data_IF_939923450770
#
_entry.id   IF_939923450770
#
_cell.length_a   1.000
_cell.length_b   1.000
_cell.length_c   1.000
_cell.angle_alpha   90.00
_cell.angle_beta   90.00
_cell.angle_gamma   90.00
#
_symmetry.space_group_name_H-M   'P 1'
#
loop_
_entity.id
_entity.type
_entity.pdbx_description
1 polymer ?
#
# COMPACT_ATOMS: atom_id res chain seq x y z
N UNK A 1 -2.11 5.30 -14.91
CA UNK A 1 -3.42 4.59 -14.39
C UNK A 1 -4.73 4.97 -15.60
N UNK A 2 -5.86 4.14 -16.02
CA UNK A 2 -7.07 4.41 -16.64
C UNK A 2 -7.83 4.89 -15.92
N UNK A 3 -8.60 6.12 -15.83
CA UNK A 3 -10.03 6.11 -14.33
C UNK A 3 -10.80 5.39 -15.22
N UNK A 4 -11.21 5.27 -16.30
CA UNK A 4 -12.29 4.55 -16.74
C UNK A 4 -12.68 3.15 -16.71
N UNK A 5 -11.23 2.44 -16.34
CA UNK A 5 -10.86 0.83 -16.18
C UNK A 5 -11.11 0.83 -14.59
N UNK A 6 -11.54 1.75 -13.76
CA UNK A 6 -11.86 1.73 -12.59
C UNK A 6 -12.63 0.58 -11.77
N UNK A 7 -12.58 -0.25 -11.89
CA UNK A 7 -14.15 -0.60 -10.95
C UNK A 7 -14.98 0.07 -9.39
N UNK A 8 -15.64 -0.04 -9.36
CA UNK A 8 -16.56 0.98 -8.01
C UNK A 8 -16.06 2.27 -7.92
N UNK A 9 -16.04 2.96 -9.26
CA UNK A 9 -15.14 4.26 -9.11
C UNK A 9 -16.16 5.15 -8.29
N UNK A 10 -17.17 5.44 -8.25
CA UNK A 10 -18.07 6.42 -7.43
C UNK A 10 -18.02 6.49 -6.20
N UNK A 11 -18.15 4.89 -5.60
CA UNK A 11 -17.79 4.63 -4.65
C UNK A 11 -16.24 4.84 -3.82
N UNK A 12 -15.42 4.72 -4.19
CA UNK A 12 -13.79 5.08 -4.20
C UNK A 12 -13.68 6.53 -3.89
N UNK A 13 -14.54 7.24 -4.77
CA UNK A 13 -14.40 8.60 -4.75
C UNK A 13 -15.02 9.08 -3.46
N UNK A 14 -16.11 8.78 -3.26
CA UNK A 14 -17.20 9.22 -1.83
C UNK A 14 -15.81 9.20 -0.81
N UNK A 15 -14.83 7.99 -1.03
CA UNK A 15 -14.25 7.16 0.41
C UNK A 15 -13.02 8.28 0.25
N UNK A 16 -12.40 9.02 -0.63
CA UNK A 16 -11.44 9.84 -1.35
C UNK A 16 -11.82 11.13 -0.57
N UNK A 17 -13.26 11.30 -0.95
CA UNK A 17 -13.61 12.72 -0.06
C UNK A 17 -13.87 12.92 1.64
N UNK A 18 -13.95 11.38 2.10
CA UNK A 18 -13.60 11.39 3.43
C UNK A 18 -12.27 11.80 4.63
N UNK A 19 -11.66 12.02 2.92
CA UNK A 19 -10.12 12.55 3.89
C UNK A 19 -9.63 14.04 3.26
N UNK A 20 -10.58 14.24 2.73
CA UNK A 20 -10.09 15.74 2.12
C UNK A 20 -9.97 17.02 3.24
N UNK A 21 -10.56 16.59 4.63
CA UNK A 21 -10.92 17.77 5.31
C UNK A 21 -9.93 17.35 6.29
N UNK A 22 -8.92 16.47 6.26
CA UNK A 22 -7.27 16.86 6.93
C UNK A 22 -6.17 17.43 6.22
N UNK A 23 -6.27 17.61 4.73
CA UNK A 23 -5.81 18.60 4.16
C UNK A 23 -5.26 19.64 4.73
N UNK A 24 -4.25 19.90 4.96
CA UNK A 24 -3.67 21.09 5.19
C UNK A 24 -2.40 21.73 4.63
N UNK A 25 -2.57 23.39 4.76
CA UNK A 25 -1.33 23.95 4.31
C UNK A 25 -0.02 23.22 4.63
N UNK A 26 1.30 23.38 4.00
CA UNK A 26 2.35 23.06 4.34
C UNK A 26 2.35 21.80 5.23
N UNK A 27 1.59 20.72 5.04
CA UNK A 27 1.92 19.01 5.05
C UNK A 27 2.53 18.71 4.44
N UNK A 28 3.09 17.68 4.79
CA UNK A 28 4.09 16.77 3.97
C UNK A 28 2.94 15.19 4.00
N UNK A 29 2.22 14.53 2.96
CA UNK A 29 1.42 13.36 2.89
C UNK A 29 2.05 12.23 2.10
N UNK A 30 1.83 11.36 2.88
CA UNK A 30 2.25 9.89 2.16
C UNK A 30 0.88 9.78 0.71
N UNK A 31 1.44 9.24 -0.11
CA UNK A 31 0.54 8.70 -1.07
C UNK A 31 0.83 7.76 -1.57
N UNK A 32 -0.57 6.78 -1.35
CA UNK A 32 -0.30 5.32 -1.56
C UNK A 32 -0.70 4.76 -2.81
N UNK A 33 -0.62 3.61 -3.45
CA UNK A 33 -0.94 3.35 -4.77
C UNK A 33 -2.31 2.06 -4.81
N UNK A 34 -2.53 2.26 -6.11
CA UNK A 34 -3.92 1.42 -6.31
C UNK A 34 -4.73 2.31 -6.67
N UNK A 35 -5.94 1.72 -7.37
CA UNK A 35 -7.14 2.25 -7.47
C UNK A 35 -7.49 3.63 -6.60
N UNK A 36 -8.13 3.47 -5.52
CA UNK A 36 -8.59 3.99 -4.51
C UNK A 36 -7.50 4.97 -4.33
N UNK A 37 -6.28 4.78 -3.77
CA UNK A 37 -5.45 5.87 -3.46
C UNK A 37 -4.75 6.77 -4.67
N UNK A 38 -5.49 6.75 -6.02
CA UNK A 38 -5.03 7.23 -7.34
C UNK A 38 -6.47 8.28 -7.56
N UNK A 39 -7.50 8.04 -7.15
CA UNK A 39 -8.65 8.54 -7.08
C UNK A 39 -8.49 9.53 -5.91
N UNK A 40 -8.03 9.16 -4.74
CA UNK A 40 -7.89 9.97 -3.56
C UNK A 40 -7.25 10.84 -3.98
N UNK A 41 -5.65 10.75 -4.30
CA UNK A 41 -4.94 12.07 -5.09
C UNK A 41 -5.64 12.79 -6.00
N UNK A 42 -6.34 12.53 -6.94
CA UNK A 42 -6.79 13.57 -7.51
C UNK A 42 -7.96 14.17 -7.01
N UNK A 43 -8.54 13.93 -5.60
CA UNK A 43 -9.78 14.51 -5.13
C UNK A 43 -8.52 15.94 -4.51
N UNK A 44 -7.50 15.10 -3.72
CA UNK A 44 -6.55 16.24 -2.91
C UNK A 44 -6.27 17.14 -3.90
N UNK A 45 -5.41 16.76 -5.13
CA UNK A 45 -5.39 17.93 -6.46
C UNK A 45 -6.05 18.69 -7.15
N UNK A 46 -7.24 18.63 -6.73
CA UNK A 46 -8.45 19.36 -7.33
C UNK A 46 -8.47 20.42 -6.09
N UNK A 47 -8.49 20.10 -4.57
CA UNK A 47 -8.45 20.51 -3.30
C UNK A 47 -7.33 21.35 -3.33
N UNK A 48 -6.07 21.12 -3.67
CA UNK A 48 -4.96 21.76 -3.48
C UNK A 48 -4.94 23.24 -4.48
N UNK A 49 -5.37 22.75 -5.69
CA UNK A 49 -6.09 23.85 -6.72
C UNK A 49 -6.68 24.42 -6.49
N UNK A 50 -7.93 24.25 -6.05
CA UNK A 50 -9.00 25.21 -5.63
C UNK A 50 -8.63 25.83 -4.45
N UNK A 51 -7.94 25.52 -3.46
CA UNK A 51 -7.53 26.76 -2.15
C UNK A 51 -6.46 27.08 -2.25
N UNK A 52 -5.58 26.81 -2.97
CA UNK A 52 -4.39 27.71 -3.50
C UNK A 52 -3.10 27.10 -2.15
N UNK A 53 -3.50 26.25 -1.69
CA UNK A 53 -2.54 25.22 -0.64
C UNK A 53 -1.44 24.96 -1.37
N UNK A 54 -0.47 24.50 -0.76
CA UNK A 54 0.83 23.97 -0.39
C UNK A 54 1.07 22.92 0.40
N UNK A 55 1.41 21.75 -0.42
CA UNK A 55 1.66 20.00 0.28
C UNK A 55 2.74 19.51 -0.22
N UNK A 56 3.38 18.93 0.40
CA UNK A 56 4.37 18.01 -0.45
C UNK A 56 3.75 16.44 -0.25
N UNK A 57 4.15 15.94 -1.05
CA UNK A 57 3.34 14.33 -1.46
C UNK A 57 4.46 13.68 -0.91
N UNK A 58 4.52 12.21 -0.87
CA UNK A 58 5.35 10.76 -0.63
C UNK A 58 4.97 9.91 -1.27
N UNK A 59 5.20 9.57 -2.71
CA UNK A 59 4.20 8.81 -3.66
C UNK A 59 5.18 7.67 -3.63
N UNK A 60 4.00 6.28 -3.87
CA UNK A 60 4.69 5.02 -3.22
C UNK A 60 5.05 4.44 -5.08
N UNK A 61 4.73 5.13 -5.66
CA UNK A 61 5.02 4.39 -7.35
C UNK A 61 5.05 5.68 -8.15
N UNK A 62 5.45 5.30 -9.45
CA UNK A 62 5.76 6.11 -10.37
C UNK A 62 4.35 7.07 -11.06
N UNK A 63 3.67 5.99 -11.06
CA UNK A 63 2.25 6.96 -11.59
C UNK A 63 1.57 7.97 -11.10
N UNK A 64 1.81 7.71 -8.94
CA UNK A 64 1.60 8.49 -8.35
C UNK A 64 2.27 9.30 -8.70
N UNK A 65 3.42 9.12 -8.81
CA UNK A 65 4.36 10.74 -8.73
C UNK A 65 4.08 11.67 -10.19
N UNK A 66 3.80 10.93 -10.89
CA UNK A 66 3.12 11.61 -12.15
C UNK A 66 1.35 12.37 -11.87
N UNK A 67 0.73 11.38 -11.21
CA UNK A 67 -0.51 12.46 -11.01
C UNK A 67 -0.07 13.74 -10.24
N UNK A 68 1.06 13.73 -8.92
CA UNK A 68 1.38 15.14 -8.27
C UNK A 68 1.87 15.91 -9.05
N UNK A 69 2.59 15.59 -10.38
CA UNK A 69 2.93 16.49 -10.69
C UNK A 69 2.04 17.14 -11.72
N UNK A 70 1.14 16.64 -12.30
CA UNK A 70 0.08 17.12 -13.33
C UNK A 70 -0.81 18.16 -11.98
N UNK A 71 -1.17 17.39 -10.98
CA UNK A 71 -1.59 18.82 -10.01
C UNK A 71 -0.65 19.44 -9.67
N UNK A 72 0.72 19.92 -9.78
CA UNK A 72 1.18 20.65 -9.24
C UNK A 72 1.60 20.80 -7.89
N UNK A 73 1.57 19.30 -7.30
CA UNK A 73 1.63 19.48 -6.13
C UNK A 73 3.52 18.64 -5.74
N UNK A 74 4.34 19.45 -5.02
CA UNK A 74 6.01 19.11 -4.39
C UNK A 74 5.99 17.85 -4.29
N UNK A 75 7.15 17.22 -4.95
CA UNK A 75 6.90 15.44 -4.30
C UNK A 75 8.38 15.74 -3.79
N UNK A 76 8.06 14.83 -2.38
CA UNK A 76 9.33 14.12 -1.47
C UNK A 76 10.02 12.51 -1.92
N UNK A 77 10.89 12.28 -1.09
CA UNK A 77 11.85 11.05 -1.09
C UNK A 77 11.49 10.90 0.35
N UNK A 78 11.11 9.94 0.56
CA UNK A 78 10.85 9.48 2.03
C UNK A 78 12.08 10.04 3.62
N UNK A 79 12.89 9.76 2.78
CA UNK A 79 14.26 9.69 4.02
C UNK A 79 14.26 11.37 3.91
N UNK A 80 13.90 11.86 3.29
CA UNK A 80 14.24 13.66 3.79
C UNK A 80 13.23 14.19 4.50
N UNK A 81 11.92 13.43 5.10
CA UNK A 81 11.03 14.65 5.93
C UNK A 81 9.91 13.43 6.45
N UNK A 82 9.92 13.72 7.35
CA UNK A 82 8.43 12.79 8.34
C UNK A 82 7.28 13.45 7.77
N UNK A 83 6.51 12.23 7.63
CA UNK A 83 4.82 12.61 7.07
C UNK A 83 4.08 12.68 7.65
N UNK A 84 3.23 13.66 8.13
CA UNK A 84 1.98 14.60 8.94
C UNK A 84 1.33 13.29 8.81
N UNK A 85 0.80 12.72 7.39
CA UNK A 85 -0.04 11.83 7.57
C UNK A 85 -0.42 11.09 5.78
N UNK A 86 -0.63 9.55 6.23
CA UNK A 86 -0.62 8.76 4.49
C UNK A 86 -1.59 8.25 4.91
N UNK A 87 -2.03 8.08 3.55
CA UNK A 87 -3.41 7.63 2.83
C UNK A 87 -3.15 6.72 1.77
N UNK A 88 -3.70 5.04 2.00
CA UNK A 88 -3.36 4.06 1.38
C UNK A 88 -4.56 3.46 0.95
N UNK A 89 -4.78 2.28 -0.02
CA UNK A 89 -5.41 1.05 0.23
C UNK A 89 -5.22 -0.14 0.73
N UNK A 90 -6.36 -1.57 0.67
CA UNK A 90 -5.82 -2.54 1.13
C UNK A 90 -6.14 -3.65 0.17
N UNK A 91 -5.72 -4.88 0.01
CA UNK A 91 -6.38 -6.03 -0.53
C UNK A 91 -7.43 -6.84 0.54
N UNK A 92 -6.70 -6.80 1.18
CA UNK A 92 -7.58 -7.48 2.29
C UNK A 92 -7.06 -6.80 4.38
N UNK A 93 -8.37 -6.99 5.02
CA UNK A 93 -8.13 -6.33 6.11
C UNK A 93 -9.44 -7.43 7.21
N UNK A 94 -8.63 -7.95 8.55
CA UNK A 94 -9.14 -8.78 9.12
C UNK A 94 -10.31 -7.91 10.17
N UNK A 95 -10.52 -8.49 11.41
CA UNK A 95 -10.96 -7.86 12.10
C UNK A 95 -10.02 -7.02 13.42
N UNK A 96 -9.04 -7.33 13.37
CA UNK A 96 -7.62 -6.80 14.00
C UNK A 96 -7.01 -6.03 13.11
N UNK A 97 -7.58 -5.16 12.07
CA UNK A 97 -7.20 -4.12 11.17
C UNK A 97 -5.37 -4.66 10.54
N UNK A 98 -5.38 -6.06 10.66
CA UNK A 98 -3.76 -6.59 9.91
C UNK A 98 -4.74 -6.64 8.77
N UNK A 99 -3.41 -6.52 7.76
CA UNK A 99 -3.83 -6.46 6.30
C UNK A 99 -3.07 -6.91 5.62
N UNK A 100 -3.44 -7.34 4.05
CA UNK A 100 -2.80 -7.94 3.09
C UNK A 100 -2.56 -6.55 2.08
N UNK A 101 -1.65 -6.11 1.35
CA UNK A 101 -1.23 -5.16 0.54
C UNK A 101 -0.04 -5.64 -0.38
N UNK A 102 0.06 -5.04 -1.31
CA UNK A 102 0.64 -5.01 -2.50
C UNK A 102 0.56 -5.53 -3.68
N UNK A 103 -0.64 -6.28 -4.09
CA UNK A 103 -1.45 -6.81 -5.12
C UNK A 103 -1.02 -5.52 -6.63
N UNK A 104 -0.36 -4.22 -6.18
CA UNK A 104 0.01 -3.09 -7.08
C UNK A 104 1.40 -2.88 -6.79
N UNK A 105 2.14 -4.24 -6.51
CA UNK A 105 3.43 -4.08 -6.09
C UNK A 105 4.59 -2.82 -5.66
N UNK A 106 3.81 -2.19 -5.23
CA UNK A 106 4.60 -1.10 -3.95
C UNK A 106 4.73 -1.07 -2.70
N UNK A 107 4.65 -2.37 -2.39
CA UNK A 107 4.16 -3.02 -0.44
C UNK A 107 5.44 -2.33 0.08
N UNK A 108 7.17 -2.46 -0.09
CA UNK A 108 8.49 -1.55 -0.04
C UNK A 108 8.15 -0.35 0.68
N UNK A 109 7.25 0.42 -0.52
CA UNK A 109 7.08 1.95 -0.51
C UNK A 109 6.37 2.64 0.13
N UNK A 110 5.21 1.64 0.03
CA UNK A 110 3.72 1.48 1.21
C UNK A 110 3.89 1.04 2.81
N UNK A 111 4.69 0.38 2.77
CA UNK A 111 5.03 0.15 4.03
C UNK A 111 6.15 1.20 5.13
N UNK A 112 6.84 1.76 4.12
CA UNK A 112 7.69 3.14 4.17
C UNK A 112 6.78 3.75 4.97
N UNK A 113 6.17 4.44 4.08
CA UNK A 113 4.93 5.77 4.38
C UNK A 113 4.52 5.25 5.70
N UNK A 114 3.64 4.55 5.89
CA UNK A 114 3.27 4.05 7.05
C UNK A 114 4.00 4.17 8.53
N UNK A 115 5.25 3.41 8.15
CA UNK A 115 5.77 3.92 9.56
C UNK A 115 6.74 4.77 9.42
N UNK A 116 6.54 5.97 8.90
CA UNK A 116 6.75 7.39 9.10
C UNK A 116 6.15 8.21 9.05
N UNK A 117 5.02 7.72 9.20
CA UNK A 117 3.44 9.10 8.81
C UNK A 117 3.20 9.17 10.97
N UNK A 118 2.98 9.85 11.13
CA UNK A 118 2.05 9.97 12.21
C UNK A 118 0.73 9.64 12.71
N UNK A 119 0.16 9.39 11.06
CA UNK A 119 -1.36 9.18 11.29
C UNK A 119 -1.52 8.25 9.77
N UNK A 120 -1.90 7.06 9.81
CA UNK A 120 -2.12 6.30 8.52
C UNK A 120 -3.94 6.22 7.88
N UNK A 121 -4.21 6.55 7.48
CA UNK A 121 -5.81 6.19 6.59
C UNK A 121 -5.56 5.29 5.51
N UNK A 122 -6.46 4.08 6.23
CA UNK A 122 -6.20 2.85 4.86
C UNK A 122 -8.00 2.84 4.15
N UNK A 123 -8.38 3.35 2.99
CA UNK A 123 -9.31 3.67 2.39
C UNK A 123 -9.93 2.56 1.84
N UNK A 124 -10.74 1.56 2.25
CA UNK A 124 -11.17 0.64 1.46
C UNK A 124 -12.96 0.38 1.61
N UNK A 125 -13.09 -0.21 0.37
CA UNK A 125 -14.91 -0.68 -0.01
C UNK A 125 -15.14 -2.01 1.26
N UNK A 126 -16.35 -2.32 1.67
CA UNK A 126 -16.64 -3.34 2.53
C UNK A 126 -16.21 -5.01 2.07
N UNK A 127 -15.84 -5.25 0.64
CA UNK A 127 -15.68 -6.43 -0.17
C UNK A 127 -13.98 -6.55 0.37
N UNK A 128 -13.33 -5.48 1.23
CA UNK A 128 -11.59 -6.01 1.75
C UNK A 128 -11.90 -6.68 2.80
N UNK A 129 -12.92 -6.57 3.70
CA UNK A 129 -13.20 -7.27 5.09
C UNK A 129 -12.98 -8.45 4.67
N UNK A 130 -12.00 -9.07 5.53
CA UNK A 130 -12.32 -10.99 5.44
C UNK A 130 -11.96 -11.28 7.10
N UNK A 131 -12.73 -12.45 6.97
CA UNK A 131 -12.60 -13.20 8.42
C UNK A 131 -11.20 -13.76 8.66
N UNK A 132 -9.99 -13.94 7.96
CA UNK A 132 -8.56 -13.95 8.45
C UNK A 132 -7.76 -13.61 7.19
N UNK A 133 -6.41 -12.67 7.53
CA UNK A 133 -6.11 -12.71 5.88
C UNK A 133 -5.43 -14.27 4.97
N UNK A 134 -5.83 -13.81 4.14
CA UNK A 134 -5.04 -15.00 2.57
C UNK A 134 -6.63 -15.77 2.37
N UNK A 135 -7.97 -15.06 2.90
CA UNK A 135 -8.89 -15.49 2.65
C UNK A 135 -8.68 -15.32 1.18
N UNK A 136 -8.81 -14.12 0.34
CA UNK A 136 -8.87 -13.72 -0.59
C UNK A 136 -7.62 -13.99 -1.38
N UNK A 137 -6.63 -13.26 -1.02
CA UNK A 137 -5.68 -13.02 -1.93
C UNK A 137 -4.54 -13.79 -1.06
N UNK A 138 -3.47 -14.03 -2.10
CA UNK A 138 -1.79 -14.52 -1.61
C UNK A 138 -1.39 -13.57 -0.73
N UNK A 139 -0.58 -13.57 0.14
CA UNK A 139 0.76 -12.56 0.64
C UNK A 139 1.81 -12.66 -0.65
N UNK A 140 2.07 -11.04 -0.98
CA UNK A 140 3.08 -10.70 -1.82
C UNK A 140 4.82 -10.41 -1.08
N UNK A 141 4.95 -11.47 -1.49
CA UNK A 141 6.52 -10.99 -1.20
C UNK A 141 7.37 -10.88 -2.26
N UNK A 142 8.08 -9.44 -2.07
CA UNK A 142 8.98 -8.96 -2.63
C UNK A 142 10.96 -9.39 -1.82
N UNK A 143 11.42 -9.89 -2.95
CA UNK A 143 12.55 -10.69 -3.58
C UNK A 143 13.71 -10.06 -3.91
N UNK A 144 15.03 -10.03 -3.43
CA UNK A 144 15.93 -9.26 -4.60
C UNK A 144 16.05 -11.04 -6.13
N UNK A 145 15.99 -10.12 -6.92
CA UNK A 145 16.06 -11.06 -8.15
C UNK A 145 16.70 -12.30 -8.32
N UNK A 146 16.80 -13.39 -9.06
CA UNK A 146 17.63 -14.22 -9.23
C UNK A 146 18.06 -15.12 -7.61
N UNK A 147 17.13 -14.71 -6.60
CA UNK A 147 16.56 -15.71 -5.43
C UNK A 147 15.27 -16.19 -4.76
N UNK A 148 14.57 -16.03 -6.07
CA UNK A 148 13.16 -17.26 -5.96
C UNK A 148 13.37 -17.99 -5.29
N UNK A 149 14.05 -19.20 -6.36
CA UNK A 149 14.17 -20.47 -5.57
C UNK A 149 14.58 -20.69 -3.92
N UNK A 150 15.80 -20.13 -3.64
CA UNK A 150 16.49 -19.83 -2.49
C UNK A 150 15.03 -19.67 -1.62
N UNK A 151 14.31 -18.01 -1.51
CA UNK A 151 13.51 -18.00 -0.58
C UNK A 151 11.92 -18.48 -0.82
N UNK A 152 11.94 -19.57 -2.27
CA UNK A 152 10.43 -20.73 -1.68
C UNK A 152 10.86 -21.67 -1.59
N UNK A 153 11.88 -22.17 -1.49
CA UNK A 153 12.47 -23.43 -0.50
C UNK A 153 12.24 -22.40 1.05
N UNK A 154 12.71 -21.44 1.47
CA UNK A 154 12.66 -21.03 3.14
C UNK A 154 11.29 -20.46 3.04
N UNK A 155 10.38 -19.74 2.50
CA UNK A 155 9.05 -20.11 2.05
C UNK A 155 8.27 -21.30 3.22
N UNK A 156 8.77 -22.31 1.66
CA UNK A 156 8.08 -23.55 2.40
C UNK A 156 8.23 -24.11 3.76
N UNK A 157 9.78 -23.90 4.19
CA UNK A 157 9.98 -24.15 5.82
C UNK A 157 9.01 -23.68 6.78
N UNK A 158 8.45 -22.49 6.42
CA UNK A 158 7.84 -21.69 7.12
C UNK A 158 6.36 -21.94 7.19
N UNK A 159 6.19 -23.21 6.07
CA UNK A 159 4.87 -23.23 6.10
C UNK A 159 3.63 -23.13 4.70
N UNK A 160 4.36 -22.27 3.95
CA UNK A 160 3.71 -22.05 2.44
C UNK A 160 3.39 -22.92 1.67
N UNK A 161 1.56 -23.13 1.61
CA UNK A 161 1.40 -24.71 0.62
C UNK A 161 1.18 -23.90 -0.98
N UNK A 162 0.95 -22.90 -1.10
CA UNK A 162 1.58 -22.40 -2.98
C UNK A 162 2.31 -21.12 -2.85
N UNK A 163 3.23 -21.21 -4.07
CA UNK A 163 4.14 -19.93 -4.39
C UNK A 163 3.92 -20.15 -5.95
N UNK A 164 3.86 -18.45 -6.36
CA UNK A 164 3.62 -18.71 -7.90
C UNK A 164 4.61 -17.08 -7.71
N UNK A 165 5.61 -17.02 -9.02
CA UNK A 165 6.31 -15.92 -9.18
C UNK A 165 4.84 -14.78 -10.30
N UNK A 166 4.74 -13.28 -9.58
CA UNK A 166 3.96 -12.99 -10.49
C UNK A 166 4.66 -11.75 -11.01
N UNK A 167 5.61 -11.36 -11.10
CA UNK A 167 6.67 -10.21 -12.00
C UNK A 167 7.49 -9.92 -11.02
N UNK A 168 7.83 -8.53 -11.46
CA UNK A 168 8.64 -7.35 -10.62
C UNK A 168 7.58 -5.89 -10.09
N UNK A 169 8.62 -5.83 -9.32
CA UNK A 169 8.19 -4.10 -8.74
C UNK A 169 8.94 -3.25 -9.87
N UNK A 170 8.39 -2.13 -9.49
CA UNK A 170 9.33 -0.92 -10.10
C UNK A 170 10.65 -0.88 -10.01
N UNK A 171 11.19 -1.16 -8.82
CA UNK A 171 12.72 -1.31 -8.65
C UNK A 171 13.74 -2.51 -8.74
N UNK A 172 12.76 -3.26 -10.12
CA UNK A 172 13.05 -4.20 -10.88
C UNK A 172 13.21 -5.80 -10.08
N UNK A 173 12.61 -5.53 -8.34
CA UNK A 173 12.66 -7.30 -7.93
C UNK A 173 11.65 -7.83 -7.79
N UNK A 174 11.90 -8.83 -7.66
CA UNK A 174 11.01 -10.20 -7.81
C UNK A 174 9.94 -10.46 -7.03
N UNK A 175 8.52 -10.61 -7.38
CA UNK A 175 7.58 -10.77 -6.49
C UNK A 175 7.10 -12.71 -6.54
N UNK A 176 6.88 -12.82 -5.60
CA UNK A 176 6.64 -14.13 -5.06
C UNK A 176 4.82 -13.82 -4.35
N UNK A 177 3.77 -14.46 -5.14
CA UNK A 177 2.36 -14.71 -4.53
C UNK A 177 2.53 -15.82 -3.73
N UNK A 178 2.09 -15.55 -2.12
CA UNK A 178 2.56 -16.68 -1.26
C UNK A 178 1.27 -17.29 -0.71
N UNK A 179 0.96 -18.33 -0.54
CA UNK A 179 -0.34 -18.83 -0.09
C UNK A 179 0.12 -19.61 1.67
N UNK A 180 -0.36 -19.35 2.87
CA UNK A 180 -0.46 -20.09 3.94
C UNK A 180 -1.73 -20.44 4.46
N UNK A 181 -1.50 -22.02 5.04
CA UNK A 181 -2.95 -22.63 5.95
C UNK A 181 -3.59 -21.37 6.80
N UNK A 182 -2.08 -21.10 7.44
CA UNK A 182 -2.54 -19.79 8.65
C UNK A 182 -1.15 -18.89 8.76
N UNK A 183 -2.12 -17.92 8.68
CA UNK A 183 -1.15 -16.23 9.27
C UNK A 183 -1.58 -16.42 10.48
N UNK A 184 -0.01 -16.40 11.21
CA UNK A 184 0.23 -15.81 12.49
C UNK A 184 0.74 -14.47 12.83
N UNK A 185 0.87 -13.46 14.22
CA UNK A 185 1.46 -12.58 14.22
C UNK A 185 2.91 -12.48 14.23
N UNK A 186 3.50 -13.58 14.50
CA UNK A 186 4.89 -13.61 13.85
C UNK A 186 5.37 -13.84 12.35
N UNK A 187 4.17 -14.53 11.25
CA UNK A 187 4.82 -14.25 10.43
C UNK A 187 4.96 -13.49 9.37
N UNK A 188 4.75 -12.21 9.33
CA UNK A 188 5.49 -11.06 8.83
C UNK A 188 7.18 -10.80 9.31
N UNK A 189 7.28 -10.70 10.30
CA UNK A 189 8.65 -10.85 11.20
C UNK A 189 9.58 -12.36 10.82
N UNK A 190 8.89 -13.40 10.78
CA UNK A 190 9.27 -14.94 9.95
C UNK A 190 10.23 -14.70 8.52
N UNK A 191 8.97 -13.74 7.73
CA UNK A 191 9.22 -13.67 6.45
C UNK A 191 10.42 -12.88 5.97
N UNK A 192 10.58 -11.70 6.87
CA UNK A 192 11.45 -10.84 6.61
C UNK A 192 12.31 -10.74 7.14
N UNK A 193 12.81 -12.32 7.92
CA UNK A 193 13.91 -12.62 8.33
C UNK A 193 14.79 -13.67 7.45
N UNK A 194 14.31 -14.12 6.37
CA UNK A 194 14.84 -14.52 5.15
C UNK A 194 15.44 -13.78 4.55
N UNK A 195 16.78 -13.94 4.65
CA UNK A 195 17.77 -13.13 3.44
C UNK A 195 17.49 -13.07 2.18
N UNK A 196 17.56 -11.74 1.59
CA UNK A 196 17.23 -11.54 0.73
C UNK A 196 15.58 -10.86 0.33
N UNK A 197 14.64 -11.15 1.01
CA UNK A 197 13.21 -10.80 0.94
C UNK A 197 13.74 -9.17 1.44
N UNK A 198 13.02 -8.43 0.40
CA UNK A 198 13.28 -6.90 0.94
C UNK A 198 11.70 -6.48 1.56
N UNK A 199 10.78 -6.88 1.07
CA UNK A 199 9.51 -6.45 2.05
C UNK A 199 7.97 -7.97 1.78
N UNK A 200 7.68 -7.93 2.42
CA UNK A 200 6.33 -8.45 2.10
C UNK A 200 4.99 -7.90 2.22
N UNK A 201 3.61 -8.14 1.61
CA UNK A 201 2.74 -7.62 1.56
C UNK A 201 1.76 -7.86 2.89
N UNK A 202 2.26 -8.37 4.28
CA UNK A 202 1.97 -8.38 5.59
C UNK A 202 1.88 -7.41 6.35
N UNK A 203 1.14 -6.59 6.97
CA UNK A 203 0.89 -5.51 7.74
C UNK A 203 -0.20 -6.09 9.23
N UNK A 204 0.59 -6.59 9.79
CA UNK A 204 0.26 -6.62 11.33
C UNK A 204 0.87 -6.27 12.19
N UNK A 205 -0.11 -5.30 12.90
CA UNK A 205 0.19 -4.88 14.21
C UNK A 205 0.41 -3.26 13.98
N UNK A 206 0.20 -2.69 12.65
CA UNK A 206 0.08 -1.38 12.42
C UNK A 206 -0.55 -0.49 12.93
N UNK A 207 -0.52 0.59 13.25
CA UNK A 207 -1.21 1.70 13.83
C UNK A 207 -1.95 2.50 12.71
N UNK A 208 -2.98 2.19 12.23
CA UNK A 208 -3.71 2.46 11.40
C UNK A 208 -5.14 2.99 11.51
N UNK A 209 -5.96 3.97 10.93
CA UNK A 209 -7.52 4.11 11.00
C UNK A 209 -8.03 3.42 9.65
N UNK A 210 -9.44 2.63 9.83
CA UNK A 210 -10.00 2.13 8.42
C UNK A 210 -10.93 3.22 7.96
N UNK A 211 -10.63 3.59 7.05
CA UNK A 211 -12.19 3.96 6.42
C UNK A 211 -12.61 3.35 5.45
N UNK A 212 -13.69 3.26 5.51
CA UNK A 212 -15.26 2.45 5.13
C UNK A 212 -16.01 2.70 4.46
N UNK A 213 -16.97 2.57 4.42
CA UNK A 213 -18.17 3.02 3.65
C UNK A 213 -19.62 3.16 4.60
#
# INVERSE_FOLDING_TARGET
MDINLIDNKEEKIELAKKVLGFVKDGQTIGFGSGSTSYLTGIEIGKLVKEKGIKITAVPTSSYMFELCKEYGIETAELHYKSIDWSFDGADEVDGNNNMIKGMGAAMFKEKLNILNSKKTYILIDDSKFVNFLGENHPIPVEVFPTSEEYVSEKLRELGAVDIAFRGSTENENSILDVRFDKIDESLEKKIKSITVVIESGLFIGYDVEIIHR
#
